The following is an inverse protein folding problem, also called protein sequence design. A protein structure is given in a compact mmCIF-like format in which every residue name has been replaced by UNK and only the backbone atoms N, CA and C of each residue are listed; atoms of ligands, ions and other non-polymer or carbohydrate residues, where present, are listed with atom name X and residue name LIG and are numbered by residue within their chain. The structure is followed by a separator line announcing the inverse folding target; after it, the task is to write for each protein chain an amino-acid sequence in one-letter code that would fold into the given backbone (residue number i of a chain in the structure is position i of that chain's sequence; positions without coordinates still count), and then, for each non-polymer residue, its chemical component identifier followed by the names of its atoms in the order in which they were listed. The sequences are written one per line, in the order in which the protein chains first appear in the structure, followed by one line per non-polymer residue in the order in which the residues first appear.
data_IF_569808457566
#
_entry.id   IF_569808457566
#
_cell.length_a   1.000
_cell.length_b   1.000
_cell.length_c   1.000
_cell.angle_alpha   90.00
_cell.angle_beta   90.00
_cell.angle_gamma   90.00
#
_symmetry.space_group_name_H-M   'P 1'
#
loop_
_entity.id
_entity.type
_entity.pdbx_description
1 polymer ?
#
# COMPACT_ATOMS: atom_id res chain seq x y z
N UNK A 1 23.07 -2.46 10.97
CA UNK A 1 22.43 -2.72 9.59
C UNK A 1 21.26 -1.70 9.59
N UNK A 2 21.07 -0.85 8.60
CA UNK A 2 20.65 -0.03 7.94
C UNK A 2 19.34 -0.51 7.04
N UNK A 3 18.12 -0.07 7.62
CA UNK A 3 16.93 -0.06 6.81
C UNK A 3 17.19 0.48 5.10
N UNK A 4 16.95 -0.79 4.47
CA UNK A 4 16.59 -0.41 2.67
C UNK A 4 14.88 0.20 2.61
N UNK A 5 14.50 1.15 2.11
CA UNK A 5 13.39 1.25 2.02
C UNK A 5 12.86 1.41 0.63
N UNK A 6 14.16 0.81 -0.71
CA UNK A 6 13.58 0.99 -1.84
C UNK A 6 13.45 -0.86 -1.92
N UNK A 7 14.14 -1.51 -1.59
CA UNK A 7 14.47 -3.16 -1.75
C UNK A 7 12.51 -3.42 -0.97
N UNK A 8 12.55 -3.03 0.32
CA UNK A 8 11.08 -3.42 1.05
C UNK A 8 9.85 -2.53 0.31
N UNK A 9 10.21 -1.57 -0.36
CA UNK A 9 8.97 -1.06 -1.25
C UNK A 9 8.63 -2.26 -2.18
N UNK A 10 9.52 -2.70 -2.67
CA UNK A 10 10.01 -3.26 -4.01
C UNK A 10 9.24 -4.93 -3.78
N UNK A 11 9.31 -5.21 -2.78
CA UNK A 11 9.17 -6.66 -2.49
C UNK A 11 7.43 -6.53 -1.40
N UNK A 12 7.34 -5.33 -0.98
CA UNK A 12 5.85 -5.39 -0.30
C UNK A 12 4.53 -5.04 -1.82
N UNK A 13 5.17 -4.31 -2.34
CA UNK A 13 4.19 -3.88 -3.99
C UNK A 13 3.82 -5.62 -4.38
N UNK A 14 5.06 -6.18 -4.50
CA UNK A 14 4.83 -7.55 -5.23
C UNK A 14 3.77 -8.71 -4.69
N UNK A 15 4.22 -8.93 -3.26
CA UNK A 15 3.90 -9.17 -2.32
C UNK A 15 2.16 -8.87 -2.22
N UNK A 16 1.97 -7.80 -2.08
CA UNK A 16 0.51 -6.98 -1.96
C UNK A 16 -0.39 -7.35 -3.49
N UNK A 17 0.26 -7.14 -4.21
CA UNK A 17 -0.20 -7.71 -5.79
C UNK A 17 -0.64 -9.30 -5.86
N UNK A 18 -0.07 -10.20 -5.16
CA UNK A 18 -0.07 -11.45 -5.32
C UNK A 18 -1.01 -11.66 -4.31
N UNK A 19 -0.95 -10.80 -3.10
CA UNK A 19 -2.15 -11.41 -2.24
C UNK A 19 -3.62 -11.02 -2.39
N UNK A 20 -3.79 -9.99 -3.48
CA UNK A 20 -4.86 -9.15 -3.70
C UNK A 20 -5.72 -9.49 -5.17
N UNK A 21 -5.67 -10.49 -5.31
CA UNK A 21 -6.68 -10.56 -7.15
C UNK A 21 -7.66 -9.63 -7.42
N UNK A 22 -8.26 -9.30 -6.56
CA UNK A 22 -9.65 -8.01 -6.23
C UNK A 22 -9.23 -6.53 -6.14
N UNK A 23 -10.63 -6.52 -5.34
CA UNK A 23 -10.05 -4.49 -4.99
C UNK A 23 -10.13 -4.69 -3.68
N UNK A 24 -9.93 -4.09 -3.10
CA UNK A 24 -8.94 -3.49 -1.75
C UNK A 24 -10.10 -1.98 -1.24
N UNK A 25 -10.00 -1.97 0.17
CA UNK A 25 -10.41 -0.56 0.35
C UNK A 25 -9.29 -0.07 1.93
N UNK A 26 -9.39 0.78 1.93
CA UNK A 26 -8.01 1.27 3.19
C UNK A 26 -8.97 2.65 3.40
N UNK A 27 -8.94 2.96 4.89
CA UNK A 27 -9.29 4.27 6.07
C UNK A 27 -8.03 4.97 5.58
N UNK A 28 -7.39 6.43 5.11
CA UNK A 28 -6.12 7.18 5.10
C UNK A 28 -6.85 8.13 6.20
N UNK A 29 -6.68 7.77 7.41
CA UNK A 29 -6.82 9.38 8.60
C UNK A 29 -5.94 10.09 8.31
N UNK A 30 -4.68 10.31 7.63
CA UNK A 30 -3.77 11.36 7.56
C UNK A 30 -3.14 11.07 8.55
N UNK A 31 -2.77 9.80 9.30
CA UNK A 31 -1.40 9.14 10.14
C UNK A 31 -0.31 8.86 8.88
N UNK A 32 0.43 9.10 9.49
CA UNK A 32 1.98 8.16 8.79
C UNK A 32 1.97 7.19 8.21
N UNK A 33 1.16 6.01 9.50
CA UNK A 33 0.83 4.63 9.19
C UNK A 33 -0.18 4.30 7.57
N UNK A 34 -0.86 5.34 8.13
CA UNK A 34 -2.14 4.70 6.96
C UNK A 34 -2.02 4.88 5.92
N UNK A 35 -1.14 6.28 5.41
CA UNK A 35 -0.96 6.89 4.57
C UNK A 35 0.21 6.71 3.82
N UNK A 36 1.30 5.52 4.59
CA UNK A 36 2.24 5.00 4.13
C UNK A 36 1.49 3.88 3.68
N UNK A 37 1.14 3.17 4.10
CA UNK A 37 0.12 1.67 3.81
C UNK A 37 -0.95 2.05 2.54
N UNK A 38 -1.78 3.15 2.90
CA UNK A 38 -2.30 3.39 1.03
C UNK A 38 -1.77 3.84 0.32
N UNK A 39 -0.54 4.11 -0.11
CA UNK A 39 0.48 4.72 -0.98
C UNK A 39 0.97 3.31 -1.37
N UNK A 40 1.51 2.67 -0.53
CA UNK A 40 1.67 1.15 -0.92
C UNK A 40 0.90 0.18 -1.80
N UNK A 41 -0.26 0.43 -0.92
CA UNK A 41 -1.13 -0.41 -1.59
C UNK A 41 -2.05 -0.15 -3.12
N UNK A 42 -1.64 1.06 -2.94
CA UNK A 42 -2.20 2.23 -4.47
C UNK A 42 -1.18 1.80 -5.77
N UNK A 43 0.17 1.68 -5.07
CA UNK A 43 1.22 1.39 -6.21
C UNK A 43 1.29 -0.39 -6.88
N UNK A 44 0.53 -1.63 -6.04
CA UNK A 44 0.28 -2.61 -6.42
C UNK A 44 -0.95 -2.26 -6.51
N UNK A 45 -2.38 -2.25 -6.75
CA UNK A 45 -3.48 -2.25 -6.88
C UNK A 45 -4.02 -1.37 -7.66
N UNK A 46 -3.53 0.23 -7.76
CA UNK A 46 -4.17 1.25 -9.07
C UNK A 46 -5.22 1.34 -8.71
N UNK A 47 -6.36 1.17 -9.49
CA UNK A 47 -7.57 1.52 -9.46
C UNK A 47 -8.59 0.63 -8.93
N UNK A 48 -7.95 -0.62 -8.62
CA UNK A 48 -8.40 -1.23 -7.63
C UNK A 48 -8.42 -1.04 -6.20
N UNK A 49 -8.12 -0.15 -5.78
CA UNK A 49 -8.03 0.67 -4.39
C UNK A 49 -8.65 1.71 -4.14
N UNK A 50 -9.98 1.53 -2.72
CA UNK A 50 -10.18 2.96 -3.23
C UNK A 50 -9.45 2.93 -1.55
N UNK A 51 -9.30 4.37 -1.40
CA UNK A 51 -9.12 5.26 -0.26
C UNK A 51 -9.97 5.87 0.27
N UNK A 52 -10.41 6.04 1.86
CA UNK A 52 -11.14 6.88 1.75
C UNK A 52 -11.09 7.35 3.55
N UNK A 53 -10.83 8.40 3.33
CA UNK A 53 -10.70 9.97 4.20
C UNK A 53 -11.84 10.43 4.76
N UNK A 54 -12.02 10.41 6.14
CA UNK A 54 -13.45 11.04 7.16
C UNK A 54 -12.84 11.98 7.91
#
# INVERSE_FOLDING_TARGET
MTFDPKAFIAEQVAATEAAVPGKAIIACSGGVDSTTAAVLASRALGTRLLAVYV
#
